data_IF_342959201777
#
_entry.id   IF_342959201777
#
_cell.length_a   1.000
_cell.length_b   1.000
_cell.length_c   1.000
_cell.angle_alpha   90.00
_cell.angle_beta   90.00
_cell.angle_gamma   90.00
#
_symmetry.space_group_name_H-M   'P 1'
#
loop_
_entity.id
_entity.type
_entity.pdbx_description
1 polymer ?
#
# COMPACT_ATOMS: atom_id res chain seq x y z
N UNK A 1 30.05 -63.78 3.86
CA UNK A 1 29.64 -63.55 2.60
C UNK A 1 27.65 -62.99 2.58
N UNK A 2 27.07 -63.44 3.63
CA UNK A 2 26.00 -63.47 3.96
C UNK A 2 25.64 -61.96 4.26
N UNK A 3 26.07 -61.54 5.05
CA UNK A 3 26.12 -60.19 5.93
C UNK A 3 25.83 -58.77 4.84
N UNK A 4 26.72 -59.17 3.31
CA UNK A 4 27.05 -58.09 2.89
C UNK A 4 25.18 -57.69 2.12
N UNK A 5 24.70 -58.85 1.51
CA UNK A 5 23.96 -59.33 0.69
C UNK A 5 22.58 -58.79 1.02
N UNK A 6 22.53 -59.13 2.88
CA UNK A 6 21.28 -58.41 3.43
C UNK A 6 21.26 -57.34 3.81
N UNK A 7 22.15 -56.83 3.44
CA UNK A 7 22.25 -55.07 3.22
C UNK A 7 22.21 -54.38 2.48
N UNK A 8 22.33 -54.95 1.15
CA UNK A 8 22.39 -54.43 -0.13
C UNK A 8 21.01 -54.60 -0.72
N UNK A 9 19.82 -55.62 -0.24
CA UNK A 9 18.78 -56.06 -0.07
C UNK A 9 18.15 -55.18 0.58
N UNK A 10 18.04 -55.02 1.74
CA UNK A 10 17.38 -53.79 3.12
C UNK A 10 17.92 -52.16 2.15
N UNK A 11 18.72 -52.03 1.75
CA UNK A 11 18.78 -50.43 1.26
C UNK A 11 18.07 -50.45 0.37
N UNK A 12 17.54 -51.80 -0.74
CA UNK A 12 17.47 -51.56 -2.00
C UNK A 12 15.92 -51.47 -1.29
N UNK A 13 15.50 -51.96 -0.57
CA UNK A 13 14.06 -51.89 -0.49
C UNK A 13 13.41 -50.66 0.68
N UNK A 14 14.25 -50.35 1.50
CA UNK A 14 14.50 -48.93 1.57
C UNK A 14 14.35 -47.75 0.34
N UNK A 15 15.30 -47.76 -0.72
CA UNK A 15 15.41 -47.14 -1.51
C UNK A 15 14.09 -47.04 -2.66
N UNK A 16 13.54 -47.90 -2.24
CA UNK A 16 11.90 -48.07 -3.29
C UNK A 16 10.60 -47.81 -2.48
N UNK A 17 11.17 -48.14 -1.36
CA UNK A 17 9.81 -47.30 0.00
C UNK A 17 10.06 -46.06 -0.70
N UNK A 18 10.98 -45.10 -0.43
CA UNK A 18 11.39 -44.27 -0.62
C UNK A 18 11.21 -43.38 -1.84
N UNK A 19 11.11 -44.33 -2.43
CA UNK A 19 10.92 -43.26 -4.35
C UNK A 19 9.52 -43.96 -4.51
N UNK A 20 8.58 -44.25 -3.58
CA UNK A 20 7.01 -44.75 -3.79
C UNK A 20 6.41 -43.58 -3.22
N UNK A 21 6.82 -42.73 -2.29
CA UNK A 21 6.44 -41.95 -1.02
C UNK A 21 6.42 -40.12 -2.30
N UNK A 22 7.17 -39.82 -3.19
CA UNK A 22 6.97 -38.92 -3.84
C UNK A 22 5.20 -38.86 -4.06
N UNK A 23 4.73 -37.81 -3.42
CA UNK A 23 3.60 -37.25 -3.49
C UNK A 23 3.41 -36.51 -5.15
N UNK A 24 2.76 -37.70 -5.55
CA UNK A 24 2.22 -37.15 -7.10
C UNK A 24 1.09 -36.08 -7.47
N UNK A 25 2.29 -34.91 -7.77
CA UNK A 25 2.05 -33.55 -8.11
C UNK A 25 1.84 -33.54 -9.30
N UNK A 26 0.78 -33.10 -10.41
CA UNK A 26 0.82 -32.57 -11.34
C UNK A 26 0.51 -31.40 -11.51
N UNK A 27 1.78 -30.59 -12.42
CA UNK A 27 1.77 -29.16 -12.45
C UNK A 27 1.21 -28.97 -13.66
N UNK A 28 0.54 -27.72 -13.56
CA UNK A 28 -0.15 -27.30 -14.78
C UNK A 28 -0.12 -25.63 -14.89
N UNK A 29 1.00 -24.91 -15.81
CA UNK A 29 1.24 -23.86 -15.74
C UNK A 29 0.19 -23.12 -16.99
N UNK A 30 -0.52 -21.84 -16.81
CA UNK A 30 -1.13 -21.40 -17.56
C UNK A 30 -0.57 -19.85 -17.68
N UNK A 31 -0.89 -19.15 -18.57
CA UNK A 31 -0.69 -17.66 -19.09
C UNK A 31 -1.97 -16.82 -19.20
N UNK A 32 -2.30 -15.91 -18.43
CA UNK A 32 -3.81 -15.41 -18.62
C UNK A 32 -3.83 -13.86 -18.55
N UNK A 33 -4.15 -13.33 -20.12
CA UNK A 33 -4.00 -12.11 -20.65
C UNK A 33 -5.37 -11.32 -19.56
N UNK A 34 -5.27 -10.12 -18.96
CA UNK A 34 -6.41 -9.62 -18.50
C UNK A 34 -6.45 -8.10 -18.96
N UNK A 35 -7.10 -7.86 -20.14
CA UNK A 35 -7.42 -6.50 -20.52
C UNK A 35 -8.55 -6.08 -20.57
N UNK A 36 -9.52 -6.19 -19.78
CA UNK A 36 -10.58 -5.48 -18.65
C UNK A 36 -11.08 -5.90 -18.00
N UNK A 37 -11.80 -5.06 -16.90
CA UNK A 37 -12.84 -5.44 -15.79
C UNK A 37 -13.61 -6.79 -16.03
N UNK A 38 -13.70 -7.47 -15.14
CA UNK A 38 -14.61 -8.64 -15.22
C UNK A 38 -13.78 -9.42 -15.65
N UNK A 39 -12.59 -9.70 -16.70
CA UNK A 39 -12.00 -10.81 -17.43
C UNK A 39 -11.67 -11.29 -15.81
N UNK A 40 -11.05 -12.85 -15.75
CA UNK A 40 -10.82 -13.52 -14.56
C UNK A 40 -10.55 -14.66 -15.13
N UNK A 41 -10.53 -16.07 -14.11
CA UNK A 41 -10.86 -17.50 -14.41
C UNK A 41 -11.86 -17.91 -13.72
N UNK A 42 -12.71 -18.96 -14.33
CA UNK A 42 -13.48 -19.87 -13.74
C UNK A 42 -13.56 -21.02 -13.88
N UNK A 43 -12.92 -21.84 -12.60
CA UNK A 43 -12.40 -23.33 -12.95
C UNK A 43 -13.92 -23.92 -12.12
N UNK A 44 -13.95 -24.55 -12.60
CA UNK A 44 -15.26 -25.38 -12.58
C UNK A 44 -14.87 -27.20 -12.50
N UNK A 45 -15.31 -28.14 -11.23
CA UNK A 45 -14.83 -29.04 -11.16
C UNK A 45 -15.80 -29.85 -10.75
N UNK A 46 -15.69 -31.30 -11.10
CA UNK A 46 -16.80 -32.29 -10.75
C UNK A 46 -16.24 -33.87 -10.60
N UNK A 47 -16.74 -34.63 -9.31
CA UNK A 47 -15.88 -35.67 -8.83
C UNK A 47 -17.09 -36.83 -8.39
N UNK A 48 -16.54 -38.13 -8.30
CA UNK A 48 -17.52 -38.81 -7.36
C UNK A 48 -17.13 -38.91 -6.17
N UNK A 49 -15.98 -38.12 -5.99
CA UNK A 49 -16.21 -38.18 -4.36
C UNK A 49 -15.54 -36.55 -3.94
N UNK A 50 -15.47 -36.91 -2.80
CA UNK A 50 -14.67 -35.02 -2.22
C UNK A 50 -13.42 -34.45 -2.96
N UNK A 51 -13.70 -32.82 -3.24
CA UNK A 51 -12.38 -32.65 -4.02
C UNK A 51 -11.96 -31.10 -2.74
N UNK A 52 -11.04 -31.75 -2.65
CA UNK A 52 -10.47 -30.55 -1.30
C UNK A 52 -9.08 -29.77 -2.42
N UNK A 53 -9.60 -28.07 -2.02
CA UNK A 53 -9.52 -27.03 -3.19
C UNK A 53 -8.29 -26.39 -1.64
N UNK A 54 -7.39 -26.09 -2.32
CA UNK A 54 -6.52 -24.87 -1.66
C UNK A 54 -6.39 -23.64 -2.73
N UNK A 55 -6.69 -22.32 -2.56
CA UNK A 55 -6.55 -21.23 -3.46
C UNK A 55 -5.06 -20.09 -2.61
N UNK A 56 -4.44 -19.78 -3.18
CA UNK A 56 -3.59 -18.72 -2.71
C UNK A 56 -4.40 -17.37 -2.77
N UNK A 57 -3.79 -16.99 -1.97
CA UNK A 57 -5.14 -15.59 -1.72
C UNK A 57 -4.11 -14.69 -2.38
N UNK A 58 -5.05 -13.82 -3.08
CA UNK A 58 -4.79 -12.74 -4.25
C UNK A 58 -5.22 -11.48 -3.54
N UNK A 59 -4.32 -10.01 -4.09
CA UNK A 59 -4.72 -8.78 -3.96
C UNK A 59 -6.04 -8.28 -3.58
N UNK A 60 -6.50 -7.35 -3.21
CA UNK A 60 -7.77 -6.77 -2.85
C UNK A 60 -8.44 -6.22 -4.18
N UNK A 61 -7.59 -6.37 -5.65
CA UNK A 61 -8.39 -6.15 -7.00
C UNK A 61 -8.65 -7.41 -8.11
N UNK A 62 -8.80 -8.60 -6.85
CA UNK A 62 -10.05 -9.35 -7.31
C UNK A 62 -10.86 -10.10 -6.19
N UNK A 63 -11.94 -10.56 -7.28
CA UNK A 63 -12.68 -10.79 -6.35
C UNK A 63 -12.67 -12.71 -6.61
N UNK A 64 -12.68 -13.45 -5.22
CA UNK A 64 -12.50 -14.84 -5.60
C UNK A 64 -13.99 -15.08 -4.39
N UNK A 65 -14.42 -16.13 -5.58
CA UNK A 65 -15.69 -16.65 -5.42
C UNK A 65 -15.41 -18.27 -5.15
N UNK A 66 -15.68 -18.64 -3.80
CA UNK A 66 -15.51 -20.73 -3.97
C UNK A 66 -17.21 -21.00 -3.53
N UNK A 67 -17.76 -21.68 -4.69
CA UNK A 67 -19.14 -22.49 -4.23
C UNK A 67 -18.84 -23.88 -4.49
N UNK A 68 -19.06 -24.68 -3.63
CA UNK A 68 -19.07 -26.07 -3.82
C UNK A 68 -20.67 -26.70 -3.10
N UNK A 69 -21.24 -27.53 -4.00
CA UNK A 69 -22.00 -28.46 -4.00
C UNK A 69 -21.91 -29.60 -4.63
N UNK A 70 -22.79 -30.76 -3.16
CA UNK A 70 -22.46 -31.76 -3.20
C UNK A 70 -24.28 -32.52 -3.56
N UNK A 71 -24.66 -33.06 -4.53
CA UNK A 71 -26.08 -33.89 -4.77
C UNK A 71 -25.93 -35.25 -4.98
N UNK A 72 -26.50 -36.03 -4.65
CA UNK A 72 -26.47 -37.19 -5.20
C UNK A 72 -25.35 -37.92 -5.31
N UNK A 73 -24.42 -38.17 -4.73
CA UNK A 73 -22.64 -38.82 -4.57
C UNK A 73 -22.64 -37.83 -5.79
N UNK A 74 -22.59 -36.75 -6.51
CA UNK A 74 -21.18 -35.72 -6.80
C UNK A 74 -20.94 -34.96 -6.41
N UNK A 75 -19.65 -34.63 -6.37
CA UNK A 75 -19.18 -34.04 -5.58
C UNK A 75 -18.66 -32.36 -6.68
N UNK A 76 -19.17 -31.23 -7.04
CA UNK A 76 -19.33 -30.04 -7.83
C UNK A 76 -18.50 -28.84 -6.99
N UNK A 77 -17.56 -27.81 -7.95
CA UNK A 77 -17.58 -26.63 -6.98
C UNK A 77 -17.31 -25.62 -8.40
N UNK A 78 -17.28 -24.65 -8.10
CA UNK A 78 -16.82 -23.78 -8.89
C UNK A 78 -16.21 -22.26 -8.63
N UNK A 79 -15.12 -22.38 -8.43
CA UNK A 79 -13.97 -21.32 -8.04
C UNK A 79 -13.70 -20.30 -9.23
N UNK A 80 -14.08 -18.95 -9.00
CA UNK A 80 -14.40 -17.81 -10.09
C UNK A 80 -14.01 -16.94 -9.29
N UNK A 81 -12.58 -16.32 -10.00
CA UNK A 81 -11.89 -15.28 -9.70
C UNK A 81 -11.74 -14.60 -10.75
N UNK A 82 -12.19 -13.07 -10.13
CA UNK A 82 -12.81 -11.88 -11.86
C UNK A 82 -11.86 -10.41 -11.60
N UNK A 83 -11.21 -9.88 -12.06
CA UNK A 83 -10.93 -8.52 -12.05
C UNK A 83 -11.95 -7.80 -11.48
N UNK A 84 -11.85 -7.05 -10.57
CA UNK A 84 -12.78 -5.83 -9.70
C UNK A 84 -12.32 -4.53 -10.21
N UNK A 85 -11.24 -4.31 -9.69
CA UNK A 85 -10.30 -3.47 -9.99
C UNK A 85 -9.29 -3.26 -10.77
N UNK A 86 -8.83 -1.69 -11.67
CA UNK A 86 -7.64 -2.12 -12.42
C UNK A 86 -6.17 -2.59 -11.94
N UNK A 87 -5.36 -2.88 -12.35
CA UNK A 87 -4.40 -4.02 -11.93
C UNK A 87 -3.16 -2.55 -11.81
N UNK A 88 -2.72 -3.03 -11.19
CA UNK A 88 -1.32 -1.98 -10.64
C UNK A 88 -0.18 -2.90 -11.10
N UNK A 89 -0.26 -4.11 -10.81
CA UNK A 89 1.61 -5.27 -11.63
C UNK A 89 1.04 -5.26 -12.62
N UNK A 90 2.37 -5.17 -13.34
CA UNK A 90 2.26 -6.22 -14.62
C UNK A 90 1.98 -7.73 -14.74
N UNK A 91 2.11 -8.61 -13.50
CA UNK A 91 2.02 -9.81 -13.54
C UNK A 91 1.24 -10.41 -11.72
N UNK A 92 0.68 -11.54 -11.84
CA UNK A 92 -0.09 -11.80 -10.37
C UNK A 92 0.06 -13.22 -11.23
N UNK A 93 0.94 -13.68 -9.51
CA UNK A 93 0.63 -15.47 -9.68
C UNK A 93 -0.52 -15.47 -8.72
N UNK A 94 -1.40 -16.96 -9.52
CA UNK A 94 -2.31 -17.16 -8.70
C UNK A 94 -2.19 -19.04 -9.02
N UNK A 95 -2.29 -19.75 -7.87
CA UNK A 95 -2.01 -21.15 -7.25
C UNK A 95 -3.39 -21.71 -6.91
N UNK A 96 -3.94 -22.13 -7.37
CA UNK A 96 -4.93 -23.33 -7.18
C UNK A 96 -4.98 -24.84 -7.19
N UNK A 97 -4.47 -25.88 -6.00
CA UNK A 97 -4.27 -27.24 -5.57
C UNK A 97 -5.43 -27.86 -5.31
N UNK A 98 -6.04 -28.60 -6.23
CA UNK A 98 -6.70 -29.63 -6.12
C UNK A 98 -6.56 -30.99 -5.95
N UNK A 99 -7.05 -32.08 -5.31
CA UNK A 99 -7.08 -33.07 -4.84
C UNK A 99 -8.39 -33.91 -4.07
N UNK A 100 -8.20 -35.04 -5.03
CA UNK A 100 -9.14 -36.25 -4.73
C UNK A 100 -8.36 -37.74 -4.69
N UNK A 101 -9.52 -38.39 -3.68
CA UNK A 101 -9.45 -39.89 -3.70
C UNK A 101 -9.81 -40.55 -5.28
N UNK A 102 -10.41 -40.23 -5.81
CA UNK A 102 -11.11 -40.66 -7.36
C UNK A 102 -10.75 -39.62 -8.09
N UNK A 103 -10.87 -40.06 -9.36
CA UNK A 103 -10.91 -39.57 -10.76
C UNK A 103 -12.19 -38.60 -10.43
N UNK A 104 -11.05 -37.24 -11.30
CA UNK A 104 -12.32 -35.97 -11.38
C UNK A 104 -12.06 -35.41 -12.65
N UNK A 105 -12.81 -34.52 -12.90
CA UNK A 105 -12.79 -33.63 -14.22
C UNK A 105 -12.94 -31.67 -13.91
N UNK A 106 -11.73 -31.76 -14.58
CA UNK A 106 -12.00 -30.04 -14.23
C UNK A 106 -11.72 -29.66 -15.13
N UNK A 107 -12.88 -28.15 -15.57
CA UNK A 107 -12.65 -27.49 -16.54
C UNK A 107 -12.35 -26.09 -16.18
N UNK A 108 -11.35 -25.39 -17.03
CA UNK A 108 -10.71 -23.83 -17.04
C UNK A 108 -11.46 -23.37 -18.33
N UNK A 109 -11.98 -22.18 -17.45
CA UNK A 109 -12.74 -21.58 -18.61
C UNK A 109 -11.81 -19.92 -18.02
N UNK A 110 -11.42 -19.35 -19.44
CA UNK A 110 -10.36 -18.00 -19.17
C UNK A 110 -11.33 -17.24 -19.69
N UNK A 111 -11.83 -15.52 -19.09
CA UNK A 111 -12.43 -14.89 -19.87
C UNK A 111 -11.90 -13.45 -19.44
N UNK A 112 -11.39 -13.14 -20.95
CA UNK A 112 -10.50 -12.33 -21.60
C UNK A 112 -10.90 -11.66 -22.70
N UNK A 113 -11.23 -9.88 -22.51
CA UNK A 113 -11.92 -9.37 -23.53
C UNK A 113 -13.32 -9.37 -24.04
N UNK A 114 -13.85 -10.34 -23.22
CA UNK A 114 -15.21 -10.63 -23.81
C UNK A 114 -15.18 -11.85 -24.31
N UNK A 115 -14.50 -12.98 -24.81
CA UNK A 115 -13.76 -14.14 -25.31
C UNK A 115 -13.70 -15.34 -24.29
N UNK A 116 -14.46 -16.33 -24.32
CA UNK A 116 -13.84 -17.33 -23.89
C UNK A 116 -13.68 -18.25 -24.06
N UNK A 117 -12.47 -19.29 -23.62
CA UNK A 117 -11.30 -20.16 -23.74
C UNK A 117 -11.75 -21.23 -22.31
N UNK A 118 -12.14 -22.52 -23.17
CA UNK A 118 -12.44 -23.39 -22.03
C UNK A 118 -11.68 -24.52 -22.30
N UNK A 119 -11.16 -25.15 -21.18
CA UNK A 119 -10.30 -26.40 -21.22
C UNK A 119 -10.74 -27.38 -20.31
N UNK A 120 -10.35 -28.81 -20.35
CA UNK A 120 -11.26 -29.47 -19.91
C UNK A 120 -9.98 -30.73 -18.98
N UNK A 121 -9.58 -30.91 -18.36
CA UNK A 121 -8.46 -31.77 -18.07
C UNK A 121 -9.13 -32.99 -16.93
N UNK A 122 -8.60 -34.24 -17.64
CA UNK A 122 -8.99 -35.08 -16.51
C UNK A 122 -7.91 -35.65 -15.56
N UNK A 123 -8.45 -35.46 -14.50
CA UNK A 123 -7.55 -35.85 -13.18
C UNK A 123 -7.29 -37.33 -12.59
N UNK A 124 -6.68 -37.90 -12.25
CA UNK A 124 -6.01 -39.12 -12.12
C UNK A 124 -6.54 -39.50 -10.54
N UNK A 125 -6.85 -40.61 -9.76
CA UNK A 125 -7.49 -40.29 -8.67
C UNK A 125 -5.87 -40.40 -7.90
N UNK A 126 -5.88 -39.86 -6.63
CA UNK A 126 -4.82 -40.09 -5.10
C UNK A 126 -3.70 -38.98 -6.22
N UNK A 127 -3.76 -38.29 -7.34
CA UNK A 127 -3.00 -37.21 -7.50
C UNK A 127 -3.20 -36.02 -7.34
N UNK A 128 -2.23 -34.75 -6.84
CA UNK A 128 -2.31 -33.61 -6.15
C UNK A 128 -2.41 -32.59 -7.89
N UNK A 129 -3.00 -31.77 -7.94
CA UNK A 129 -3.23 -31.12 -9.50
C UNK A 129 -2.98 -29.83 -9.09
N UNK A 130 -1.90 -28.91 -9.25
CA UNK A 130 -1.85 -27.85 -8.92
C UNK A 130 -1.45 -26.90 -10.60
N UNK A 131 -2.11 -26.32 -9.94
CA UNK A 131 -2.86 -25.47 -11.20
C UNK A 131 -1.79 -23.58 -10.60
N UNK A 132 -1.35 -23.54 -11.75
CA UNK A 132 -0.76 -22.09 -11.57
C UNK A 132 -0.93 -21.17 -13.01
N UNK A 133 -1.42 -19.72 -12.51
CA UNK A 133 -1.73 -19.40 -13.29
C UNK A 133 -1.10 -17.60 -13.28
N UNK A 134 -0.31 -17.69 -14.32
CA UNK A 134 -0.06 -16.41 -14.70
C UNK A 134 -0.65 -15.27 -15.07
N UNK A 135 -1.29 -14.15 -13.97
CA UNK A 135 -2.17 -12.77 -14.48
C UNK A 135 -1.45 -11.88 -15.05
N UNK A 136 -1.66 -11.91 -16.22
CA UNK A 136 -0.78 -10.72 -17.01
C UNK A 136 -1.43 -9.70 -16.93
N UNK A 137 -1.25 -8.26 -16.96
CA UNK A 137 -1.89 -7.03 -16.79
C UNK A 137 -1.67 -6.40 -18.21
N UNK A 138 -2.80 -6.59 -19.19
CA UNK A 138 -2.99 -5.50 -20.41
C UNK A 138 -3.64 -4.79 -20.79
N UNK A 139 -4.20 -4.11 -19.45
CA UNK A 139 -5.06 -2.83 -19.46
C UNK A 139 -4.78 -1.73 -20.46
N UNK A 140 -4.86 -1.75 -21.79
CA UNK A 140 -4.31 -0.47 -22.56
C UNK A 140 -5.31 0.84 -21.98
N UNK A 141 -6.10 0.80 -21.54
CA UNK A 141 -6.83 1.98 -20.63
C UNK A 141 -5.66 2.97 -19.93
N UNK A 142 -5.21 4.15 -20.62
CA UNK A 142 -4.66 4.83 -19.57
C UNK A 142 -5.50 4.79 -17.96
N UNK A 143 -3.95 4.83 -17.28
CA UNK A 143 -4.81 5.02 -15.73
C UNK A 143 -4.97 6.06 -15.48
N UNK A 144 -6.75 5.99 -15.47
CA UNK A 144 -7.25 7.34 -15.25
C UNK A 144 -7.32 6.45 -13.18
N UNK A 145 -6.44 7.16 -12.68
CA UNK A 145 -6.16 7.58 -11.18
C UNK A 145 -7.12 8.56 -11.30
N UNK A 146 -7.85 8.49 -10.71
CA UNK A 146 -8.45 9.47 -9.93
C UNK A 146 -7.58 9.88 -9.08
N UNK A 147 -7.11 10.48 -8.66
CA UNK A 147 -6.23 10.93 -7.55
C UNK A 147 -7.16 11.12 -6.24
N UNK A 148 -7.59 10.23 -5.70
CA UNK A 148 -7.92 10.07 -4.30
C UNK A 148 -6.49 10.19 -3.69
N UNK A 149 -5.95 12.25 -3.80
CA UNK A 149 -5.58 12.12 -2.95
C UNK A 149 -5.46 11.84 -1.97
N UNK A 150 -5.17 10.43 -1.20
CA UNK A 150 -4.86 10.30 0.41
C UNK A 150 -3.92 11.03 0.54
N UNK A 151 -4.43 12.49 1.50
CA UNK A 151 -3.82 13.35 2.03
C UNK A 151 -3.08 12.61 3.54
N UNK A 152 -1.62 11.93 2.66
CA UNK A 152 -1.22 11.53 4.21
C UNK A 152 -0.11 12.69 4.53
N UNK A 153 -0.18 13.12 5.34
CA UNK A 153 0.79 14.16 6.31
C UNK A 153 1.53 13.80 6.14
N UNK A 154 2.47 13.48 5.36
CA UNK A 154 3.95 12.83 5.77
C UNK A 154 4.93 14.13 5.98
N UNK A 155 4.25 14.55 7.65
CA UNK A 155 5.81 15.65 7.32
C UNK A 155 7.11 15.02 8.03
N UNK A 156 8.06 15.49 7.36
CA UNK A 156 9.29 14.75 7.22
C UNK A 156 9.87 15.19 9.14
N UNK A 157 10.46 14.32 9.81
CA UNK A 157 10.99 14.63 11.27
C UNK A 157 11.62 16.63 11.21
N UNK A 158 12.82 16.06 10.20
CA UNK A 158 13.31 17.71 10.74
C UNK A 158 12.54 18.75 10.01
N UNK A 159 11.22 19.01 9.56
CA UNK A 159 10.57 20.10 9.39
C UNK A 159 10.07 20.43 10.67
N UNK A 160 9.69 19.18 11.27
CA UNK A 160 9.11 19.31 12.59
C UNK A 160 10.22 20.31 13.70
N UNK A 161 11.23 19.61 13.26
CA UNK A 161 12.73 19.99 14.19
C UNK A 161 12.74 21.76 14.01
N UNK A 162 12.84 21.75 13.09
CA UNK A 162 12.81 23.17 12.54
C UNK A 162 11.58 23.99 13.21
N UNK A 163 10.37 23.92 12.87
CA UNK A 163 9.32 24.92 13.63
C UNK A 163 9.03 24.70 15.02
N UNK A 164 9.80 23.41 15.47
CA UNK A 164 10.19 23.69 16.80
C UNK A 164 10.78 24.17 17.86
N UNK A 165 12.34 24.59 17.16
CA UNK A 165 13.34 25.31 17.59
C UNK A 165 13.03 26.76 17.25
N UNK A 166 13.07 27.16 15.83
CA UNK A 166 12.06 28.44 15.42
C UNK A 166 11.39 29.49 16.43
N UNK A 167 10.39 28.46 16.97
CA UNK A 167 9.09 28.86 17.69
C UNK A 167 9.58 28.71 19.43
N UNK A 168 10.59 27.80 19.41
CA UNK A 168 11.28 28.36 21.28
C UNK A 168 11.72 29.44 20.64
N UNK A 169 12.84 29.71 19.58
CA UNK A 169 13.17 30.99 20.05
C UNK A 169 12.90 32.10 19.72
N UNK A 170 12.04 32.28 18.74
CA UNK A 170 10.60 33.43 18.78
C UNK A 170 9.75 33.73 19.82
N UNK A 171 9.73 32.54 20.60
CA UNK A 171 8.57 32.99 22.11
C UNK A 171 9.52 33.41 22.99
N UNK A 172 11.00 32.77 23.42
CA UNK A 172 11.81 33.24 24.19
C UNK A 172 11.80 34.72 23.98
N UNK A 173 12.01 35.61 22.71
CA UNK A 173 12.25 36.88 22.43
C UNK A 173 10.83 37.47 22.76
N UNK A 174 9.43 36.81 22.51
CA UNK A 174 8.33 37.19 22.75
C UNK A 174 8.43 37.50 23.93
N UNK A 175 8.20 36.67 25.05
CA UNK A 175 8.21 36.81 26.31
C UNK A 175 9.38 37.86 27.14
N UNK A 176 10.41 37.88 26.65
CA UNK A 176 11.35 38.98 26.69
C UNK A 176 10.67 40.35 26.47
N UNK A 177 10.58 40.89 25.22
CA UNK A 177 9.72 42.17 24.46
C UNK A 177 8.44 42.23 25.11
N UNK A 178 7.80 41.36 25.75
CA UNK A 178 6.44 41.42 26.52
C UNK A 178 6.57 41.97 27.81
N UNK A 179 7.45 41.20 28.59
CA UNK A 179 8.03 42.28 29.48
C UNK A 179 8.55 43.38 29.73
N UNK A 180 9.62 43.75 28.68
CA UNK A 180 9.97 44.79 28.71
C UNK A 180 9.11 45.95 28.63
N UNK A 181 8.23 45.86 27.54
CA UNK A 181 7.03 46.55 27.05
C UNK A 181 5.69 46.87 28.22
N UNK A 182 5.89 46.20 28.86
CA UNK A 182 4.89 45.96 30.39
C UNK A 182 5.35 47.10 30.99
N UNK A 183 6.69 46.86 31.48
CA UNK A 183 7.55 47.85 32.02
C UNK A 183 7.50 49.39 31.68
N UNK A 184 7.95 49.42 30.50
CA UNK A 184 7.94 51.06 29.39
C UNK A 184 6.46 51.54 29.90
N UNK A 185 5.37 50.88 29.05
CA UNK A 185 4.12 51.56 28.96
C UNK A 185 3.04 51.37 29.96
N UNK A 186 3.71 50.76 30.86
CA UNK A 186 2.57 50.31 32.12
C UNK A 186 1.45 50.53 31.96
N UNK A 187 1.08 52.00 32.10
CA UNK A 187 -0.54 52.63 32.23
C UNK A 187 -1.21 52.33 30.87
N UNK A 188 -0.68 51.85 29.85
CA UNK A 188 -1.44 51.61 28.48
C UNK A 188 -1.21 49.80 27.97
N UNK A 189 -0.30 49.44 28.77
CA UNK A 189 0.08 48.06 28.32
C UNK A 189 -1.48 47.09 29.14
N UNK A 190 -2.13 46.37 28.35
CA UNK A 190 -3.14 45.43 28.79
C UNK A 190 -2.25 43.68 28.16
N UNK A 191 -3.26 42.76 28.23
CA UNK A 191 -3.19 41.60 27.71
C UNK A 191 -3.80 41.65 26.51
N UNK A 192 -4.22 42.55 25.87
CA UNK A 192 -4.58 42.46 23.95
C UNK A 192 -3.32 42.61 23.54
N UNK A 193 -2.11 43.41 24.01
CA UNK A 193 -1.13 43.96 23.42
C UNK A 193 -0.22 43.39 23.67
N UNK A 194 -0.04 42.42 24.82
CA UNK A 194 0.84 41.01 25.28
C UNK A 194 0.29 39.70 23.81
N UNK A 195 -0.33 39.84 24.04
CA UNK A 195 -1.00 38.71 22.83
C UNK A 195 -0.77 39.04 21.13
N UNK A 196 -0.77 40.31 21.14
CA UNK A 196 -0.39 40.91 19.62
C UNK A 196 0.86 40.76 19.62
N UNK A 197 1.93 40.77 20.80
CA UNK A 197 3.50 40.93 20.42
C UNK A 197 3.73 39.35 20.30
N UNK A 198 2.87 38.32 21.04
CA UNK A 198 3.13 37.08 20.96
C UNK A 198 2.54 36.58 19.65
N UNK A 199 1.79 36.83 18.78
CA UNK A 199 1.47 36.45 17.45
C UNK A 199 2.44 37.18 16.57
N UNK A 200 2.74 38.02 16.69
CA UNK A 200 3.69 38.90 15.59
C UNK A 200 5.02 38.13 15.40
N UNK A 201 5.28 37.85 16.92
CA UNK A 201 6.52 36.51 16.57
C UNK A 201 6.38 35.23 16.81
N UNK A 202 5.15 34.60 17.00
CA UNK A 202 4.62 33.56 16.15
C UNK A 202 4.62 33.52 14.40
N UNK A 203 4.01 34.54 14.10
CA UNK A 203 4.29 35.08 12.57
C UNK A 203 5.24 34.84 12.02
N UNK A 204 6.56 35.49 12.60
CA UNK A 204 8.09 35.39 12.16
C UNK A 204 8.35 34.21 12.14
N UNK A 205 8.10 33.34 13.39
CA UNK A 205 8.82 32.29 13.73
C UNK A 205 8.04 31.03 12.54
N UNK A 206 6.83 31.04 12.03
CA UNK A 206 5.72 30.81 11.00
C UNK A 206 6.67 30.64 9.61
N UNK A 207 6.78 31.90 9.46
CA UNK A 207 7.62 32.37 8.05
C UNK A 207 9.04 31.73 7.82
N UNK A 208 10.31 32.10 9.07
CA UNK A 208 10.90 31.53 8.83
C UNK A 208 11.25 30.07 8.72
N UNK A 209 10.39 29.42 9.55
CA UNK A 209 10.64 27.92 9.63
C UNK A 209 10.06 27.39 8.06
N UNK A 210 9.14 28.18 7.49
CA UNK A 210 8.41 27.68 6.27
C UNK A 210 9.61 27.48 5.42
N UNK A 211 10.38 29.32 5.23
CA UNK A 211 11.67 29.40 4.51
C UNK A 211 12.65 28.49 4.23
N UNK A 212 13.24 27.81 5.33
CA UNK A 212 13.89 26.83 6.08
C UNK A 212 13.42 25.42 5.53
N UNK A 213 12.56 25.32 5.91
CA UNK A 213 11.76 23.93 5.37
C UNK A 213 11.98 23.74 4.00
N UNK A 214 11.74 24.98 2.89
CA UNK A 214 11.29 25.05 1.48
C UNK A 214 13.00 25.02 1.42
N UNK A 215 14.00 25.94 1.88
CA UNK A 215 15.62 25.45 1.52
C UNK A 215 15.76 23.95 1.38
N UNK A 216 15.55 23.49 2.79
CA UNK A 216 16.05 21.96 2.52
C UNK A 216 15.62 21.03 1.85
N UNK A 217 13.86 21.54 1.55
CA UNK A 217 13.13 20.80 0.53
C UNK A 217 13.82 20.57 -0.58
N UNK A 218 14.64 21.63 -1.09
CA UNK A 218 15.14 21.93 -2.70
C UNK A 218 16.20 21.51 -2.54
N UNK A 219 17.06 21.52 -1.13
CA UNK A 219 18.61 20.83 -1.37
C UNK A 219 18.33 19.40 -1.14
N UNK A 220 17.76 18.85 -0.58
CA UNK A 220 17.13 17.41 -0.87
C UNK A 220 16.87 17.05 -1.91
N UNK A 221 16.01 17.23 -2.81
CA UNK A 221 16.03 17.28 -4.10
C UNK A 221 17.03 17.19 -5.35
N UNK A 222 17.74 18.20 -5.10
CA UNK A 222 18.49 18.46 -5.97
C UNK A 222 20.20 17.27 -5.99
N UNK A 223 20.15 17.22 -4.28
CA UNK A 223 21.12 16.26 -3.98
C UNK A 223 20.58 14.29 -4.00
N UNK A 224 19.40 14.27 -4.31
CA UNK A 224 18.86 12.72 -4.92
C UNK A 224 19.13 13.06 -5.95
N UNK A 225 18.41 14.27 -7.23
CA UNK A 225 18.99 14.17 -8.49
C UNK A 225 20.55 14.11 -8.87
N UNK A 226 21.45 14.20 -8.00
CA UNK A 226 22.62 14.12 -8.39
C UNK A 226 23.43 13.13 -7.78
N UNK A 227 23.05 12.42 -6.74
CA UNK A 227 23.58 11.41 -5.87
C UNK A 227 23.17 9.97 -6.66
N UNK A 228 21.55 10.03 -6.74
CA UNK A 228 20.85 8.68 -7.19
C UNK A 228 20.09 8.68 -8.84
N UNK A 229 20.40 9.98 -9.26
CA UNK A 229 19.88 10.26 -10.59
C UNK A 229 18.33 10.13 -10.20
N UNK A 230 17.50 10.21 -9.30
CA UNK A 230 16.13 9.73 -9.25
C UNK A 230 15.66 11.65 -8.51
N UNK A 231 14.97 11.88 -9.31
CA UNK A 231 14.08 13.49 -9.13
C UNK A 231 12.79 12.50 -8.40
N UNK A 232 12.79 12.84 -6.74
CA UNK A 232 11.59 12.50 -5.65
C UNK A 232 11.32 14.35 -5.38
N UNK A 233 10.36 14.72 -5.85
CA UNK A 233 10.17 16.28 -4.95
C UNK A 233 8.62 16.14 -4.06
N UNK A 234 8.74 16.41 -2.92
CA UNK A 234 7.67 15.49 -2.42
C UNK A 234 7.11 17.19 -1.79
N UNK A 235 5.71 17.63 -2.40
CA UNK A 235 5.55 18.35 -1.82
C UNK A 235 5.18 18.66 -0.40
N UNK A 236 4.49 17.15 -0.21
CA UNK A 236 3.65 16.91 1.39
C UNK A 236 4.76 17.73 2.47
N UNK A 237 5.81 17.80 2.06
CA UNK A 237 6.83 17.94 2.80
C UNK A 237 6.65 19.33 3.83
N UNK A 238 5.90 19.94 2.59
CA UNK A 238 5.64 21.40 2.69
C UNK A 238 4.75 22.05 3.39
N UNK A 239 3.68 20.97 3.30
CA UNK A 239 2.33 21.43 4.19
C UNK A 239 1.99 21.39 5.41
N UNK A 240 2.49 21.51 6.13
CA UNK A 240 2.49 21.47 7.99
C UNK A 240 3.40 23.23 8.52
N UNK A 241 4.45 23.14 7.60
CA UNK A 241 4.71 24.50 8.25
C UNK A 241 3.95 25.83 6.99
N UNK A 242 3.60 25.19 6.13
CA UNK A 242 2.29 26.26 4.98
C UNK A 242 0.95 26.56 5.79
N UNK A 243 0.73 25.75 6.36
CA UNK A 243 -0.64 25.63 7.29
C UNK A 243 -0.37 26.28 8.48
N UNK A 244 0.96 26.05 9.51
CA UNK A 244 1.02 26.98 10.52
C UNK A 244 1.37 28.26 10.50
N UNK A 245 1.82 28.21 8.80
CA UNK A 245 1.70 30.07 8.38
C UNK A 245 0.89 30.66 8.06
N UNK A 246 -0.20 29.99 7.21
CA UNK A 246 -1.34 30.39 6.94
C UNK A 246 -2.49 30.57 8.43
N UNK A 247 -2.69 30.04 9.46
CA UNK A 247 -3.10 29.90 10.74
C UNK A 247 -2.66 31.50 11.50
N UNK A 248 -1.46 31.14 11.73
CA UNK A 248 -0.65 32.48 12.15
C UNK A 248 -1.18 33.94 11.59
N UNK A 249 -0.82 34.04 10.19
CA UNK A 249 -0.87 34.86 9.35
C UNK A 249 -2.84 35.57 9.41
N UNK A 250 -3.63 34.55 9.44
CA UNK A 250 -5.00 34.71 10.02
C UNK A 250 -4.90 35.85 11.11
N UNK A 251 -4.38 34.64 11.58
CA UNK A 251 -4.63 35.28 13.70
C UNK A 251 -3.82 36.41 13.68
N UNK A 252 -2.91 37.22 13.01
CA UNK A 252 -2.49 38.25 12.94
C UNK A 252 -3.18 39.35 12.49
N UNK A 253 -3.41 38.97 10.92
CA UNK A 253 -4.53 40.24 10.65
C UNK A 253 -5.82 40.32 10.91
N UNK A 254 -6.20 39.34 12.00
CA UNK A 254 -7.31 39.77 12.64
C UNK A 254 -7.22 40.62 13.85
N UNK A 255 -6.20 40.56 14.49
CA UNK A 255 -5.26 41.39 15.61
C UNK A 255 -5.09 42.82 15.27
N UNK A 256 -4.66 42.68 13.66
CA UNK A 256 -4.46 44.05 13.14
C UNK A 256 -5.83 45.12 12.63
N UNK A 257 -6.79 43.93 12.29
CA UNK A 257 -7.96 44.34 11.70
C UNK A 257 -8.97 45.22 13.02
N UNK A 258 -8.35 44.70 14.79
CA UNK A 258 -8.87 45.02 15.53
C UNK A 258 -7.97 45.98 15.84
N UNK A 259 -7.16 46.60 15.57
CA UNK A 259 -6.45 47.59 16.12
C UNK A 259 -5.70 47.49 17.50
N UNK A 260 -5.02 46.04 17.33
CA UNK A 260 -3.79 45.60 18.88
C UNK A 260 -2.90 45.78 18.90
N UNK A 261 -2.66 46.55 17.48
CA UNK A 261 -0.93 46.78 17.45
C UNK A 261 -0.43 48.25 17.89
N UNK A 262 -1.74 49.58 17.82
CA UNK A 262 -1.57 51.05 17.70
C UNK A 262 -0.77 50.98 19.23
N UNK A 263 -0.62 50.40 20.42
CA UNK A 263 0.00 50.62 21.09
C UNK A 263 1.87 49.79 21.24
N UNK A 264 1.59 48.82 20.15
CA UNK A 264 2.85 48.26 20.42
C UNK A 264 3.36 49.14 19.17
N UNK A 265 2.95 49.66 18.54
CA UNK A 265 3.90 50.53 16.81
C UNK A 265 4.39 52.01 17.44
N UNK A 266 3.29 52.19 18.40
CA UNK A 266 3.69 53.43 18.66
C UNK A 266 5.38 53.37 19.62
N UNK A 267 6.50 54.09 18.77
CA UNK A 267 7.86 54.37 19.16
C UNK A 267 7.96 55.35 20.42
#
# INVERSE_FOLDING_TARGET
>A
MIPSILLKVSTLIIYTLIITNVANVMIIQKDVYLSSIGDGIILSYSGSDEVYILISQLPENFDVKVSNTSKGGTYSGVVQVKVIRQLIDSTYKYLVALYSASPFTTNITIVSGGRYSTETINCPPNVTIQLTFNLINNFTGSVRTSPQIPIYLSTPIWSLAILALTTCLFMTSAVLDVRDYSRIKKDRWGIQESIAVIVRYLLYSSLISFILSTILTIGTSIYMSIAYKTTSFEFSWLLTPFIVLIVNTLVYQICKWKGWYDVVDEE
#
